data_IF_971051236967
#
_entry.id   IF_971051236967
#
_cell.length_a   1.000
_cell.length_b   1.000
_cell.length_c   1.000
_cell.angle_alpha   90.00
_cell.angle_beta   90.00
_cell.angle_gamma   90.00
#
_symmetry.space_group_name_H-M   'P 1'
#
loop_
_entity.id
_entity.type
_entity.pdbx_description
1 polymer ?
#
# COMPACT_ATOMS: atom_id res chain seq x y z
N UNK A 1 1.19 1.17 13.34
CA UNK A 1 2.00 0.31 12.56
C UNK A 1 1.36 -0.08 10.92
N UNK A 2 -0.23 1.08 10.77
CA UNK A 2 -0.50 0.68 9.69
C UNK A 2 -0.66 1.68 8.46
N UNK A 3 -0.06 3.10 8.54
CA UNK A 3 0.13 3.94 7.42
C UNK A 3 0.37 3.45 6.28
N UNK A 4 1.37 2.32 6.08
CA UNK A 4 1.67 2.29 4.22
C UNK A 4 0.12 1.84 3.92
N UNK A 5 -0.77 0.60 4.28
CA UNK A 5 -1.78 0.55 4.06
C UNK A 5 -2.76 1.72 3.61
N UNK A 6 -3.31 2.82 4.65
CA UNK A 6 -4.06 3.65 4.21
C UNK A 6 -3.51 4.88 3.31
N UNK A 7 -1.88 4.71 2.61
CA UNK A 7 -1.22 5.85 2.37
C UNK A 7 -1.72 4.75 0.32
N UNK A 8 -1.62 3.74 0.40
CA UNK A 8 -2.37 2.78 -0.62
C UNK A 8 -3.62 3.26 -1.03
N UNK A 9 -4.32 3.24 0.13
CA UNK A 9 -6.07 3.38 -0.40
C UNK A 9 -6.60 5.07 -0.87
N UNK A 10 -5.62 5.65 -0.08
CA UNK A 10 -6.21 7.18 -0.57
C UNK A 10 -5.44 7.62 -1.55
N UNK A 11 -3.92 6.41 -2.30
CA UNK A 11 -3.64 7.13 -3.41
C UNK A 11 -2.95 8.67 -3.21
N UNK A 12 -2.08 8.64 -1.69
CA UNK A 12 -0.75 9.48 -1.57
C UNK A 12 0.63 8.86 -2.14
N UNK A 13 0.94 8.93 -3.41
CA UNK A 13 1.46 8.53 -4.08
C UNK A 13 3.16 9.07 -3.99
N UNK A 14 2.69 10.38 -3.13
CA UNK A 14 3.78 10.94 -2.64
C UNK A 14 4.87 10.81 -1.84
N UNK A 15 3.78 10.12 -0.64
CA UNK A 15 4.87 9.35 0.96
C UNK A 15 5.25 8.14 0.51
N UNK A 16 4.64 7.50 -0.77
CA UNK A 16 4.70 6.41 -0.95
C UNK A 16 6.38 6.59 -1.75
N UNK A 17 6.04 7.44 -3.00
CA UNK A 17 7.40 7.75 -3.95
C UNK A 17 8.33 7.74 -3.17
N UNK A 18 8.62 8.46 -1.78
CA UNK A 18 9.89 8.99 -1.00
C UNK A 18 10.54 7.82 -0.35
N UNK A 19 9.83 6.88 -0.18
CA UNK A 19 10.19 5.48 0.60
C UNK A 19 10.27 4.35 -0.31
N UNK A 20 9.39 4.53 -1.64
CA UNK A 20 10.13 3.44 -2.33
C UNK A 20 9.86 3.86 -4.09
N UNK A 21 10.39 2.68 -4.41
CA UNK A 21 10.48 2.81 -6.38
C UNK A 21 8.78 2.44 -6.69
N UNK A 22 8.11 2.67 -7.13
CA UNK A 22 6.93 2.76 -7.68
C UNK A 22 6.80 2.00 -9.41
N UNK A 23 6.42 0.99 -9.69
CA UNK A 23 6.06 0.31 -10.95
C UNK A 23 4.20 0.31 -11.00
N UNK A 24 3.76 0.72 -12.29
CA UNK A 24 2.66 0.88 -11.84
C UNK A 24 2.78 -0.16 -13.46
N UNK A 25 1.73 -0.84 -13.31
CA UNK A 25 1.23 -1.78 -14.68
C UNK A 25 -0.68 -2.25 -14.94
N UNK A 26 -0.83 -2.50 -16.14
CA UNK A 26 -2.28 -2.70 -16.27
C UNK A 26 -2.90 -1.46 -16.63
N UNK A 27 -4.95 -2.28 -16.36
CA UNK A 27 -5.48 -0.79 -16.29
C UNK A 27 -6.15 -0.43 -16.03
N UNK A 28 -6.82 0.82 -15.40
CA UNK A 28 -7.55 1.32 -14.41
C UNK A 28 -8.92 0.17 -13.56
N UNK A 29 -9.24 -0.80 -14.42
CA UNK A 29 -10.04 -1.83 -13.72
C UNK A 29 -9.50 -2.79 -13.36
N UNK A 30 -8.06 -3.26 -13.55
CA UNK A 30 -7.20 -4.37 -13.20
C UNK A 30 -5.68 -3.41 -13.49
N UNK A 31 -5.16 -3.10 -12.50
CA UNK A 31 -4.05 -2.43 -12.29
C UNK A 31 -3.25 -3.76 -11.44
N UNK A 32 -1.49 -3.32 -11.29
CA UNK A 32 -0.89 -3.77 -10.44
C UNK A 32 0.10 -2.65 -10.24
N UNK A 33 0.65 -2.64 -8.95
CA UNK A 33 1.20 -1.38 -8.33
C UNK A 33 2.67 -2.51 -7.21
N UNK A 34 4.06 -2.31 -8.13
CA UNK A 34 5.37 -2.88 -7.36
C UNK A 34 5.10 -1.58 -6.78
N UNK A 35 5.92 -1.89 -5.32
CA UNK A 35 6.71 -0.70 -4.33
C UNK A 35 7.56 -1.45 -3.96
N UNK A 36 8.88 -1.33 -3.60
CA UNK A 36 10.52 -1.42 -3.65
C UNK A 36 10.63 -0.82 -2.80
N UNK A 37 11.34 -1.13 -2.08
CA UNK A 37 12.19 0.26 -0.33
C UNK A 37 13.09 0.76 -1.53
N UNK A 38 13.41 2.41 -1.05
CA UNK A 38 14.68 2.67 -1.53
C UNK A 38 15.70 3.06 -0.41
N UNK A 39 14.72 3.29 1.06
CA UNK A 39 15.83 3.32 1.92
C UNK A 39 16.05 2.15 2.53
N UNK A 40 17.74 1.90 3.51
CA UNK A 40 17.95 0.50 4.39
C UNK A 40 17.23 0.37 5.49
N UNK A 41 16.59 1.12 6.12
CA UNK A 41 15.91 0.78 7.03
C UNK A 41 14.64 -0.34 6.40
N UNK A 42 13.98 0.77 5.54
CA UNK A 42 13.10 -0.58 4.81
C UNK A 42 13.34 -1.75 4.01
N UNK A 43 14.67 -1.28 3.60
CA UNK A 43 15.16 -2.80 2.96
C UNK A 43 15.48 -4.00 3.85
N UNK A 44 15.37 -3.53 5.17
CA UNK A 44 15.66 -4.40 6.32
C UNK A 44 14.10 -5.35 7.05
N UNK A 45 13.10 -4.74 6.00
CA UNK A 45 12.10 -4.88 6.58
C UNK A 45 11.40 -5.98 5.56
N UNK A 46 10.97 -5.29 4.17
CA UNK A 46 10.50 -5.35 3.13
C UNK A 46 11.75 -5.51 1.93
N UNK A 47 11.55 -7.09 1.35
CA UNK A 47 11.62 -7.44 0.25
C UNK A 47 10.81 -6.57 -1.10
N UNK A 48 9.74 -6.29 -0.83
CA UNK A 48 8.95 -5.76 -2.24
C UNK A 48 7.45 -5.88 -1.19
N UNK A 49 7.09 -4.79 -1.98
CA UNK A 49 5.27 -4.90 -1.43
C UNK A 49 4.44 -4.58 -2.96
N UNK A 50 3.32 -5.91 -3.12
CA UNK A 50 2.72 -5.56 -4.15
C UNK A 50 1.41 -5.23 -4.24
N UNK A 51 0.75 -4.74 -4.68
CA UNK A 51 -0.78 -4.15 -4.50
C UNK A 51 -1.37 -4.40 -5.78
N UNK A 52 -2.64 -5.13 -6.09
CA UNK A 52 -3.70 -5.17 -7.36
C UNK A 52 -4.89 -4.66 -6.97
N UNK A 53 -5.64 -4.26 -7.74
CA UNK A 53 -6.85 -3.58 -7.41
C UNK A 53 -7.48 -3.13 -9.12
N UNK A 54 -8.91 -2.62 -9.05
CA UNK A 54 -9.22 -1.90 -10.25
C UNK A 54 -9.60 -0.77 -9.46
N UNK A 55 -11.03 -0.34 -9.90
CA UNK A 55 -12.06 0.68 -8.99
C UNK A 55 -11.57 0.81 -7.38
N UNK A 56 -11.21 -0.29 -7.12
CA UNK A 56 -10.88 -0.52 -5.52
C UNK A 56 -9.52 -1.37 -5.07
N UNK A 57 -8.75 -1.47 -4.31
CA UNK A 57 -8.23 -2.47 -3.82
C UNK A 57 -8.38 -3.91 -3.72
N UNK A 58 -8.14 -4.56 -4.33
CA UNK A 58 -8.04 -6.20 -4.15
C UNK A 58 -7.36 -6.84 -3.06
N UNK A 59 -5.72 -6.99 -3.01
CA UNK A 59 -5.14 -7.09 -2.33
C UNK A 59 -3.56 -6.32 -1.87
N UNK A 60 -3.64 -6.44 -1.24
CA UNK A 60 -1.91 -6.29 -0.43
C UNK A 60 -1.27 -7.07 -0.28
N UNK A 61 -0.35 -7.64 -0.43
CA UNK A 61 0.90 -8.78 -0.17
C UNK A 61 2.49 -7.83 0.05
N UNK A 62 2.80 -8.21 1.53
CA UNK A 62 3.88 -7.46 1.75
C UNK A 62 4.84 -8.73 1.95
N UNK A 63 6.07 -8.75 1.11
CA UNK A 63 7.39 -9.72 0.96
C UNK A 63 8.41 -9.23 2.11
N UNK A 64 8.72 -9.85 3.03
CA UNK A 64 9.37 -9.79 4.12
C UNK A 64 10.97 -10.28 3.58
N UNK A 65 11.93 -9.52 4.36
CA UNK A 65 12.89 -10.29 3.88
C UNK A 65 13.56 -11.21 4.81
N UNK A 66 12.99 -11.81 5.89
CA UNK A 66 13.23 -13.15 6.35
C UNK A 66 12.50 -14.17 5.43
N UNK A 67 11.78 -14.26 4.79
CA UNK A 67 10.96 -15.14 3.68
C UNK A 67 9.92 -14.93 3.64
N UNK A 68 9.28 -14.75 4.82
CA UNK A 68 7.56 -14.15 5.31
C UNK A 68 6.46 -13.45 4.64
N UNK A 69 5.36 -13.91 4.37
CA UNK A 69 4.76 -12.94 3.41
C UNK A 69 3.01 -12.33 4.08
N UNK A 70 3.07 -11.18 3.99
CA UNK A 70 1.67 -10.62 4.91
C UNK A 70 0.60 -11.06 3.37
N UNK A 71 -0.31 -11.52 3.51
CA UNK A 71 -1.77 -11.34 2.40
C UNK A 71 -3.06 -10.69 3.24
N UNK A 72 -3.08 -9.05 2.81
CA UNK A 72 -4.31 -8.53 2.96
C UNK A 72 -5.67 -9.17 1.73
N UNK A 73 -6.71 -9.39 2.28
CA UNK A 73 -7.23 -9.20 1.19
C UNK A 73 -8.88 -8.50 1.45
N UNK A 74 -9.14 -7.43 1.00
CA UNK A 74 -10.27 -6.32 0.87
C UNK A 74 -11.61 -7.42 0.51
N UNK A 75 -12.59 -7.72 1.46
CA UNK A 75 -13.86 -8.51 1.51
C UNK A 75 -14.86 -7.37 1.36
N UNK A 76 -14.47 -6.46 1.74
CA UNK A 76 -15.67 -5.40 1.90
C UNK A 76 -15.31 -3.86 1.35
N UNK A 77 -14.52 -3.59 0.58
CA UNK A 77 -14.33 -2.47 0.54
C UNK A 77 -14.89 -1.68 -0.16
N UNK A 78 -15.44 -0.64 -0.02
CA UNK A 78 -16.45 0.56 -0.32
C UNK A 78 -15.82 1.90 -0.63
N UNK A 79 -16.07 2.51 -2.22
CA UNK A 79 -15.21 3.34 -2.40
C UNK A 79 -15.40 4.83 -2.13
N UNK A 80 -16.52 5.25 -0.97
CA UNK A 80 -17.04 6.21 -0.53
C UNK A 80 -17.08 6.43 0.83
N UNK A 81 -16.20 5.92 1.40
CA UNK A 81 -16.01 6.39 2.86
C UNK A 81 -14.77 7.01 3.38
N UNK A 82 -15.18 8.96 3.04
CA UNK A 82 -14.24 9.38 4.14
C UNK A 82 -13.41 8.54 5.07
N UNK A 83 -12.38 9.16 5.35
CA UNK A 83 -11.47 8.05 6.57
C UNK A 83 -12.66 9.51 7.88
N UNK A 84 -12.36 8.31 8.69
CA UNK A 84 -12.79 8.90 10.19
C UNK A 84 -12.13 9.65 10.71
N UNK A 85 -12.39 10.81 11.81
CA UNK A 85 -11.76 12.05 12.22
C UNK A 85 -10.50 10.86 13.12
N UNK A 86 -10.68 9.80 13.55
CA UNK A 86 -9.65 9.15 14.43
C UNK A 86 -8.54 8.56 13.30
N UNK A 87 -8.92 8.11 12.29
CA UNK A 87 -7.82 7.89 11.03
C UNK A 87 -7.35 9.27 10.59
N UNK A 88 -7.83 10.50 10.22
CA UNK A 88 -7.38 11.91 10.16
C UNK A 88 -6.38 12.25 10.92
N UNK A 89 -7.16 11.91 12.76
CA UNK A 89 -5.74 12.08 13.92
C UNK A 89 -4.32 11.81 13.67
N UNK A 90 -4.55 10.11 13.52
CA UNK A 90 -3.32 9.43 13.28
C UNK A 90 -2.68 9.79 12.09
N UNK A 91 -3.16 10.42 11.56
CA UNK A 91 -2.43 11.06 10.35
C UNK A 91 -1.25 12.06 10.28
N UNK A 92 -1.68 12.94 11.19
CA UNK A 92 -1.51 14.24 11.31
C UNK A 92 0.02 14.24 11.96
N UNK A 93 -0.20 12.91 12.55
CA UNK A 93 1.36 12.87 13.66
C UNK A 93 2.83 12.44 12.76
#
# INVERSE_FOLDING_TARGET
QNRLFLAVLQGDSSGLQRDFDLQLQGEAQQWKLTLTPRSLLLKQVFTQINIDGGALVHSIELLETQGDSTLLRMQDSTADQPLSDAEQHDFAQ
#
